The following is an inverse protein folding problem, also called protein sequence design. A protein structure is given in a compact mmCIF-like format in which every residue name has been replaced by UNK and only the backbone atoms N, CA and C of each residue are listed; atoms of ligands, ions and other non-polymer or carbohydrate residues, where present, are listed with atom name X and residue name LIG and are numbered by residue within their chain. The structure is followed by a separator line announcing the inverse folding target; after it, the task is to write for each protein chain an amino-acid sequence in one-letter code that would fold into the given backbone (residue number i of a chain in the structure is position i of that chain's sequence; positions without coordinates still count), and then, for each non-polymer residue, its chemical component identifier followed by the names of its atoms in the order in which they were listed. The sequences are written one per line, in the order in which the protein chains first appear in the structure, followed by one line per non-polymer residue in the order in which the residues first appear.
data_IF_188117637009
#
_entry.id   IF_188117637009
#
_cell.length_a   1.000
_cell.length_b   1.000
_cell.length_c   1.000
_cell.angle_alpha   90.00
_cell.angle_beta   90.00
_cell.angle_gamma   90.00
#
_symmetry.space_group_name_H-M   'P 1'
#
loop_
_entity.id
_entity.type
_entity.pdbx_description
1 polymer ?
#
# COMPACT_ATOMS: atom_id res chain seq x y z
N UNK A 1 -32.20 42.09 16.63
CA UNK A 1 -32.94 41.32 17.47
C UNK A 1 -32.76 40.14 16.54
N UNK A 2 -31.86 39.35 16.38
CA UNK A 2 -31.09 38.46 17.22
C UNK A 2 -32.53 37.14 17.59
N UNK A 3 -32.19 36.00 17.41
CA UNK A 3 -32.26 34.48 18.03
C UNK A 3 -31.17 33.49 17.10
N UNK A 4 -29.98 32.80 17.43
CA UNK A 4 -29.23 32.12 17.52
C UNK A 4 -29.75 30.83 18.06
N UNK A 5 -30.35 29.73 17.31
CA UNK A 5 -30.40 28.69 18.17
C UNK A 5 -29.72 27.50 17.25
N UNK A 6 -28.14 27.44 18.03
CA UNK A 6 -27.05 26.18 18.04
C UNK A 6 -27.36 25.18 19.21
N UNK A 7 -27.92 23.80 18.05
CA UNK A 7 -27.84 22.46 19.01
C UNK A 7 -26.57 21.89 18.23
N UNK A 8 -25.84 21.80 19.28
CA UNK A 8 -24.70 21.40 19.65
C UNK A 8 -24.76 19.39 20.14
N UNK A 9 -24.22 18.56 18.95
CA UNK A 9 -24.57 16.89 19.59
C UNK A 9 -23.35 16.38 19.34
N UNK A 10 -22.74 16.42 20.96
CA UNK A 10 -21.51 16.33 20.91
C UNK A 10 -21.50 14.91 20.82
N UNK A 11 -20.42 14.72 19.57
CA UNK A 11 -20.00 13.29 18.98
C UNK A 11 -19.28 12.66 20.78
N UNK A 12 -19.68 11.42 21.03
CA UNK A 12 -19.44 10.68 22.47
C UNK A 12 -18.00 10.25 21.51
N UNK A 13 -16.61 10.16 22.07
CA UNK A 13 -15.69 9.73 22.03
C UNK A 13 -15.61 8.16 22.50
N UNK A 14 -15.20 7.02 21.16
CA UNK A 14 -15.29 6.02 22.25
C UNK A 14 -14.06 5.29 22.05
N UNK A 15 -13.77 5.16 23.71
CA UNK A 15 -12.36 5.04 23.55
C UNK A 15 -11.38 3.80 23.12
N UNK A 16 -10.36 4.15 22.94
CA UNK A 16 -9.72 3.24 21.69
C UNK A 16 -8.94 1.61 22.61
N UNK A 17 -9.33 1.38 23.68
CA UNK A 17 -8.74 0.32 24.10
C UNK A 17 -9.48 -0.91 24.01
N UNK A 18 -10.88 -0.76 23.64
CA UNK A 18 -11.97 -1.91 23.77
C UNK A 18 -11.71 -2.17 22.48
N UNK A 19 -11.01 -2.01 21.19
CA UNK A 19 -10.99 -2.23 19.70
C UNK A 19 -9.94 -3.13 19.72
N UNK A 20 -9.03 -3.70 20.07
CA UNK A 20 -7.70 -4.41 20.61
C UNK A 20 -8.04 -6.31 21.06
N UNK A 21 -9.41 -6.71 21.81
CA UNK A 21 -9.45 -7.81 21.95
C UNK A 21 -10.95 -8.56 21.14
N UNK A 22 -10.77 -8.61 20.21
CA UNK A 22 -11.70 -8.89 18.79
C UNK A 22 -11.38 -10.02 17.92
N UNK A 23 -10.00 -10.05 18.10
CA UNK A 23 -9.38 -10.81 16.47
C UNK A 23 -8.49 -11.95 17.34
N UNK A 24 -8.04 -12.14 18.57
CA UNK A 24 -7.53 -13.48 18.99
C UNK A 24 -8.64 -14.47 19.26
N UNK A 25 -10.11 -14.10 19.42
CA UNK A 25 -11.69 -15.04 19.62
C UNK A 25 -12.25 -15.38 18.13
N UNK A 26 -11.75 -14.53 17.04
CA UNK A 26 -12.23 -14.87 15.81
C UNK A 26 -11.68 -16.29 15.15
N UNK A 27 -10.58 -16.53 15.26
CA UNK A 27 -10.25 -17.40 14.79
C UNK A 27 -10.63 -18.79 15.77
N UNK A 28 -11.27 -18.41 17.36
CA UNK A 28 -12.14 -19.87 17.98
C UNK A 28 -13.21 -19.85 17.08
N UNK A 29 -14.47 -18.74 16.78
CA UNK A 29 -15.67 -18.69 16.23
C UNK A 29 -15.95 -19.33 15.19
N UNK A 30 -14.83 -19.48 14.09
CA UNK A 30 -15.02 -19.78 12.62
C UNK A 30 -14.84 -21.86 13.17
N UNK A 31 -14.21 -22.50 14.15
CA UNK A 31 -14.34 -23.65 14.70
C UNK A 31 -15.55 -24.02 15.36
N UNK A 32 -16.09 -22.92 16.14
CA UNK A 32 -17.16 -23.37 16.98
C UNK A 32 -18.29 -23.85 16.30
N UNK A 33 -18.44 -23.83 14.87
CA UNK A 33 -19.86 -23.91 13.91
C UNK A 33 -20.08 -25.60 14.24
N UNK A 34 -19.19 -26.20 14.72
CA UNK A 34 -19.17 -27.58 14.60
C UNK A 34 -19.72 -28.10 15.28
N UNK A 35 -19.59 -27.14 16.64
CA UNK A 35 -19.60 -27.60 18.03
C UNK A 35 -21.11 -26.66 19.54
N UNK A 36 -21.51 -26.01 18.29
CA UNK A 36 -23.37 -25.32 18.29
C UNK A 36 -24.28 -26.18 17.77
N UNK A 37 -25.23 -26.73 18.70
CA UNK A 37 -26.02 -27.42 17.96
C UNK A 37 -27.32 -26.42 17.97
N UNK A 38 -28.09 -27.06 17.14
CA UNK A 38 -29.37 -26.01 16.41
C UNK A 38 -30.23 -25.39 17.33
N UNK A 39 -30.32 -25.77 18.76
CA UNK A 39 -30.73 -24.97 19.81
C UNK A 39 -30.36 -23.52 20.37
N UNK A 40 -28.80 -23.83 20.20
CA UNK A 40 -28.72 -22.65 20.22
C UNK A 40 -28.23 -21.58 19.18
N UNK A 41 -28.22 -21.67 18.20
CA UNK A 41 -28.18 -21.04 17.09
C UNK A 41 -29.82 -20.22 17.11
N UNK A 42 -30.96 -21.43 17.26
CA UNK A 42 -32.12 -20.71 17.21
C UNK A 42 -32.51 -19.93 18.57
N UNK A 43 -31.85 -19.94 19.67
CA UNK A 43 -31.68 -18.98 20.97
C UNK A 43 -31.17 -17.75 20.71
N UNK A 44 -30.15 -17.82 20.02
CA UNK A 44 -29.83 -16.03 19.40
C UNK A 44 -29.88 -15.84 18.22
N UNK A 45 -30.89 -16.23 17.38
CA UNK A 45 -31.84 -15.61 16.92
C UNK A 45 -32.79 -15.01 17.24
N UNK A 46 -33.47 -15.76 18.54
CA UNK A 46 -35.04 -15.00 18.89
C UNK A 46 -34.60 -13.47 20.07
N UNK A 47 -33.01 -13.82 20.33
CA UNK A 47 -32.67 -12.17 20.98
C UNK A 47 -32.33 -11.06 19.60
N UNK A 48 -32.72 -11.37 18.75
CA UNK A 48 -32.70 -10.57 17.34
C UNK A 48 -30.89 -10.79 16.90
N UNK A 49 -30.67 -11.62 17.30
CA UNK A 49 -28.64 -12.20 16.11
C UNK A 49 -29.19 -12.13 15.11
N UNK A 50 -29.40 -11.34 14.11
CA UNK A 50 -29.24 -10.86 12.73
C UNK A 50 -27.92 -12.13 12.20
N UNK A 51 -27.42 -13.06 12.03
CA UNK A 51 -26.82 -14.05 11.31
C UNK A 51 -26.80 -13.74 9.84
N UNK A 52 -26.46 -12.08 9.59
CA UNK A 52 -26.61 -11.52 7.58
C UNK A 52 -25.52 -12.24 7.43
N UNK A 53 -25.50 -13.41 6.73
CA UNK A 53 -24.73 -13.81 5.33
C UNK A 53 -25.06 -12.72 4.35
N UNK A 54 -24.07 -12.06 4.05
CA UNK A 54 -23.58 -10.67 2.93
C UNK A 54 -23.30 -9.72 3.40
N UNK A 55 -22.26 -9.97 3.58
CA UNK A 55 -21.04 -8.95 3.25
C UNK A 55 -20.07 -9.31 3.66
N UNK A 56 -19.16 -10.37 3.54
CA UNK A 56 -18.01 -11.27 4.05
C UNK A 56 -16.86 -9.63 3.37
N UNK A 57 -16.19 -9.16 4.43
CA UNK A 57 -15.08 -7.97 3.45
C UNK A 57 -14.57 -8.67 3.15
N UNK A 58 -13.72 -8.76 1.52
CA UNK A 58 -12.72 -9.52 1.32
C UNK A 58 -11.64 -9.72 1.80
N UNK A 59 -11.22 -11.02 2.47
CA UNK A 59 -10.21 -11.18 3.29
C UNK A 59 -9.20 -11.15 1.72
N UNK A 60 -8.63 -10.11 1.62
CA UNK A 60 -7.90 -10.34 0.58
C UNK A 60 -6.54 -11.05 0.80
N UNK A 61 -6.73 -12.44 -0.21
CA UNK A 61 -5.77 -13.66 -0.05
C UNK A 61 -4.27 -12.98 -0.32
N UNK A 62 -3.39 -14.01 -0.01
CA UNK A 62 -1.60 -13.50 -0.51
C UNK A 62 -1.39 -13.89 -1.77
N UNK A 63 -2.07 -14.88 -2.66
CA UNK A 63 -1.71 -14.67 -3.70
C UNK A 63 -2.81 -14.32 -4.96
N UNK A 64 -3.97 -13.22 -3.93
CA UNK A 64 -4.09 -12.21 -4.67
C UNK A 64 -3.26 -10.94 -5.27
N UNK A 65 -2.74 -10.55 -3.75
CA UNK A 65 -2.07 -9.62 -3.88
C UNK A 65 -0.14 -10.15 -4.22
N UNK A 66 0.12 -11.03 -4.39
CA UNK A 66 0.79 -11.86 -5.05
C UNK A 66 0.85 -12.05 -6.60
N UNK A 67 -0.32 -12.22 -7.45
CA UNK A 67 -0.75 -11.66 -8.33
C UNK A 67 -0.86 -10.54 -9.02
N UNK A 68 -1.10 -9.21 -8.26
CA UNK A 68 -0.87 -7.98 -8.84
C UNK A 68 0.28 -8.08 -8.39
N UNK A 69 1.08 -7.97 -7.33
CA UNK A 69 2.80 -8.12 -7.75
C UNK A 69 3.19 -8.09 -9.31
N UNK A 70 2.88 -9.80 -9.27
CA UNK A 70 3.17 -9.88 -10.96
C UNK A 70 2.95 -8.65 -12.21
N UNK A 71 1.62 -8.83 -11.78
CA UNK A 71 1.18 -7.78 -13.28
C UNK A 71 1.84 -6.42 -12.72
N UNK A 72 2.02 -5.90 -11.76
CA UNK A 72 2.90 -4.88 -11.67
C UNK A 72 4.15 -4.99 -12.27
N UNK A 73 4.94 -6.27 -11.67
CA UNK A 73 6.61 -6.34 -11.96
C UNK A 73 6.61 -6.19 -13.74
N UNK A 74 5.46 -7.08 -14.34
CA UNK A 74 5.44 -7.32 -16.10
C UNK A 74 5.67 -6.06 -16.59
N UNK A 75 4.17 -4.95 -15.77
CA UNK A 75 4.04 -3.59 -16.39
C UNK A 75 5.17 -2.14 -16.15
N UNK A 76 6.20 -2.60 -15.03
CA UNK A 76 6.99 -1.64 -14.94
C UNK A 76 8.57 -1.88 -14.35
N UNK A 77 8.71 -2.89 -14.93
CA UNK A 77 9.88 -4.36 -14.38
C UNK A 77 10.45 -3.94 -13.41
N UNK A 78 9.41 -3.62 -12.24
CA UNK A 78 10.48 -3.49 -11.12
C UNK A 78 9.48 -3.85 -9.99
N UNK A 79 9.80 -4.84 -8.85
CA UNK A 79 8.98 -4.78 -7.55
C UNK A 79 8.55 -3.84 -6.83
N UNK A 80 9.32 -2.56 -6.65
CA UNK A 80 8.95 -1.72 -6.15
C UNK A 80 7.79 -0.45 -5.98
N UNK A 81 6.86 -1.18 -5.31
CA UNK A 81 4.92 -0.44 -5.36
C UNK A 81 5.54 0.93 -4.77
N UNK A 82 5.37 2.57 -4.88
CA UNK A 82 5.09 2.87 -3.58
C UNK A 82 4.05 3.39 -3.45
N UNK A 83 3.76 3.84 -2.31
CA UNK A 83 2.43 5.02 -1.55
C UNK A 83 2.08 6.48 -2.69
N UNK A 84 1.27 6.42 -3.31
CA UNK A 84 0.46 7.54 -3.65
C UNK A 84 -0.50 8.22 -3.03
N UNK A 85 -0.27 9.51 -2.47
CA UNK A 85 -1.43 10.30 -1.64
C UNK A 85 -2.53 10.31 -3.11
N UNK A 86 -3.88 9.66 -1.68
CA UNK A 86 -4.70 9.32 -2.87
C UNK A 86 -5.45 10.89 -2.10
N UNK A 87 -6.42 12.09 -3.30
CA UNK A 87 -6.80 13.43 -2.63
C UNK A 87 -8.10 12.72 -3.16
N UNK A 88 -8.70 11.46 -3.47
CA UNK A 88 -10.27 11.56 -4.04
C UNK A 88 -10.57 9.71 -3.64
N UNK A 89 -12.18 9.40 -4.07
CA UNK A 89 -12.28 7.98 -4.14
C UNK A 89 -11.78 7.58 -5.77
N UNK A 90 -10.64 7.36 -5.91
CA UNK A 90 -10.19 6.65 -6.98
C UNK A 90 -9.91 4.71 -6.60
N UNK A 91 -10.50 4.56 -7.00
CA UNK A 91 -10.40 3.07 -6.24
C UNK A 91 -8.86 2.36 -7.20
N UNK A 92 -8.40 2.79 -8.22
CA UNK A 92 -6.99 2.36 -8.83
C UNK A 92 -5.93 2.79 -8.06
N UNK A 93 -6.15 3.70 -7.39
CA UNK A 93 -5.30 4.27 -6.33
C UNK A 93 -5.34 3.60 -5.00
N UNK A 94 -6.48 2.97 -4.52
CA UNK A 94 -6.40 2.60 -3.23
C UNK A 94 -6.05 1.03 -3.52
N UNK A 95 -6.02 0.40 -4.43
CA UNK A 95 -5.60 -0.67 -5.02
C UNK A 95 -4.50 -0.78 -5.33
N UNK A 96 -3.64 0.28 -5.78
CA UNK A 96 -2.11 0.47 -5.49
C UNK A 96 -1.41 0.52 -4.62
N UNK A 97 -2.21 1.19 -3.48
CA UNK A 97 -2.05 1.51 -2.24
C UNK A 97 -1.94 0.41 -1.27
N UNK A 98 -3.00 0.15 -1.48
CA UNK A 98 -2.61 -1.97 -0.87
C UNK A 98 -1.80 -2.33 -1.31
N UNK A 99 -1.62 -2.39 -2.62
CA UNK A 99 -0.13 -3.48 -3.27
C UNK A 99 1.40 -2.68 -2.38
N UNK A 100 1.42 -1.28 -2.23
CA UNK A 100 2.65 -0.79 -1.81
C UNK A 100 2.59 -1.43 -0.42
N UNK A 101 1.23 -1.09 0.22
CA UNK A 101 1.17 -1.56 1.67
C UNK A 101 1.78 -2.76 2.05
N UNK A 102 1.29 -3.46 1.50
CA UNK A 102 1.52 -5.30 1.35
C UNK A 102 3.21 -5.70 0.76
N UNK A 103 3.48 -5.00 -0.05
CA UNK A 103 5.25 -5.16 -0.44
C UNK A 103 5.92 -4.54 0.62
N UNK A 104 5.25 -3.33 1.08
CA UNK A 104 6.35 -2.68 2.68
C UNK A 104 5.76 -3.93 4.04
N UNK A 105 5.03 -4.51 3.68
CA UNK A 105 4.35 -5.74 4.87
C UNK A 105 5.67 -6.94 4.81
N UNK A 106 5.57 -7.29 3.41
CA UNK A 106 6.52 -8.26 3.39
C UNK A 106 7.96 -8.02 3.44
N UNK A 107 8.62 -6.75 3.51
CA UNK A 107 9.78 -6.54 4.14
C UNK A 107 9.88 -6.61 5.33
N UNK A 108 9.06 -5.87 6.00
CA UNK A 108 9.18 -6.24 7.66
C UNK A 108 9.19 -7.36 7.64
N UNK A 109 8.03 -7.94 7.33
CA UNK A 109 7.83 -9.88 8.04
C UNK A 109 9.21 -10.60 7.91
N UNK A 110 10.30 -9.96 6.47
CA UNK A 110 11.16 -10.94 6.30
C UNK A 110 11.82 -10.47 7.51
N UNK A 111 12.14 -9.25 7.44
CA UNK A 111 13.04 -9.09 8.36
C UNK A 111 13.01 -9.17 9.76
N UNK A 112 11.85 -9.66 10.29
CA UNK A 112 11.28 -9.66 11.87
C UNK A 112 11.45 -11.82 12.20
N UNK A 113 11.30 -12.08 10.64
CA UNK A 113 11.48 -13.70 10.39
C UNK A 113 13.02 -13.97 10.29
N UNK A 114 14.00 -13.14 9.76
CA UNK A 114 15.61 -13.15 9.57
C UNK A 114 16.36 -12.86 11.27
N UNK A 115 15.86 -11.92 11.94
CA UNK A 115 16.49 -11.52 13.50
C UNK A 115 15.16 -12.43 14.43
N UNK A 116 14.81 -13.22 14.01
CA UNK A 116 14.17 -13.85 15.27
C UNK A 116 13.23 -13.42 16.43
N UNK A 117 12.91 -12.20 15.72
CA UNK A 117 11.76 -11.68 16.58
C UNK A 117 10.52 -11.72 16.62
N UNK A 118 9.76 -11.45 17.61
CA UNK A 118 8.16 -11.66 17.31
C UNK A 118 7.82 -10.45 16.46
N UNK A 119 7.60 -10.19 15.34
CA UNK A 119 7.13 -9.07 14.98
C UNK A 119 5.76 -8.81 15.75
N UNK A 120 5.89 -7.45 15.95
CA UNK A 120 4.39 -7.18 16.78
C UNK A 120 3.17 -6.79 16.27
N UNK A 121 3.07 -7.35 14.71
CA UNK A 121 1.92 -7.52 14.38
C UNK A 121 1.72 -9.09 13.96
N UNK A 122 0.54 -9.68 13.87
CA UNK A 122 0.53 -11.20 13.74
C UNK A 122 1.17 -11.87 12.71
N UNK A 123 1.57 -11.45 11.44
CA UNK A 123 2.22 -11.81 10.53
C UNK A 123 3.02 -12.65 10.47
N UNK A 124 3.85 -13.10 11.70
CA UNK A 124 5.33 -13.88 11.50
C UNK A 124 4.78 -15.66 11.52
N UNK A 125 3.31 -15.21 11.90
CA UNK A 125 2.97 -16.79 11.92
C UNK A 125 2.54 -17.07 10.65
N UNK A 126 2.16 -16.69 9.53
CA UNK A 126 1.68 -17.08 8.13
C UNK A 126 3.02 -16.79 7.02
N UNK A 127 4.33 -16.41 7.92
CA UNK A 127 4.99 -16.34 6.31
C UNK A 127 6.17 -16.86 6.40
N UNK A 128 5.51 -18.33 5.27
CA UNK A 128 6.10 -19.61 5.18
C UNK A 128 7.57 -19.66 4.72
N UNK A 129 8.12 -20.29 4.31
CA UNK A 129 9.73 -20.34 3.31
C UNK A 129 9.14 -20.35 1.74
N UNK A 130 8.27 -21.17 1.44
CA UNK A 130 7.16 -21.20 0.25
C UNK A 130 6.76 -20.03 -0.46
N UNK A 131 6.81 -18.80 0.58
CA UNK A 131 6.06 -17.62 -0.04
C UNK A 131 7.37 -16.72 -0.23
N UNK A 132 8.65 -16.69 0.70
CA UNK A 132 9.80 -16.31 -0.09
C UNK A 132 10.44 -16.90 -1.34
N UNK A 133 10.36 -17.85 -1.00
CA UNK A 133 10.82 -17.97 -2.82
C UNK A 133 9.86 -18.04 -3.84
N UNK A 134 8.42 -18.01 -3.61
CA UNK A 134 7.56 -17.16 -4.86
C UNK A 134 8.12 -15.77 -4.83
N UNK A 135 8.29 -15.20 -3.67
CA UNK A 135 8.42 -13.47 -4.19
C UNK A 135 10.06 -13.61 -4.84
N UNK A 136 10.91 -14.61 -4.39
CA UNK A 136 12.52 -14.27 -4.79
C UNK A 136 12.45 -14.64 -6.50
N UNK A 137 11.43 -15.48 -6.99
CA UNK A 137 11.76 -16.17 -8.09
C UNK A 137 11.06 -14.77 -9.02
N UNK A 138 10.43 -13.73 -8.37
CA UNK A 138 10.35 -12.46 -9.51
C UNK A 138 11.13 -11.42 -9.12
N UNK A 139 12.10 -11.99 -8.52
CA UNK A 139 13.44 -10.95 -8.06
C UNK A 139 13.12 -9.59 -7.12
N UNK A 140 12.05 -10.29 -6.03
CA UNK A 140 11.59 -8.95 -4.88
C UNK A 140 12.50 -9.07 -4.47
N UNK A 141 13.08 -7.54 -4.87
CA UNK A 141 13.73 -7.01 -3.84
C UNK A 141 13.62 -6.64 -2.33
N UNK A 142 13.58 -7.22 -1.52
CA UNK A 142 13.60 -7.09 0.17
C UNK A 142 14.35 -6.26 0.80
N UNK A 143 15.40 -5.44 0.31
CA UNK A 143 15.80 -4.12 0.91
C UNK A 143 16.17 -3.36 -0.69
N UNK A 144 15.36 -2.38 -0.58
CA UNK A 144 15.32 -1.22 -1.49
C UNK A 144 16.10 0.37 -1.01
N UNK A 145 17.48 0.61 -2.04
CA UNK A 145 18.28 1.93 -1.66
C UNK A 145 17.72 3.10 -2.37
N UNK A 146 17.77 3.91 -2.19
CA UNK A 146 16.95 5.18 -2.28
C UNK A 146 17.51 5.43 -4.11
N UNK A 147 18.66 4.94 -4.59
CA UNK A 147 19.60 4.89 -5.73
C UNK A 147 18.30 4.08 -6.67
N UNK A 148 18.01 2.69 -5.76
CA UNK A 148 17.18 1.72 -7.10
C UNK A 148 16.17 2.19 -7.13
N UNK A 149 15.08 2.66 -6.03
CA UNK A 149 14.26 3.45 -6.06
C UNK A 149 13.99 4.73 -6.91
N UNK A 150 15.16 5.25 -6.75
CA UNK A 150 15.25 6.30 -8.57
C UNK A 150 15.32 5.58 -9.29
N UNK A 151 16.25 4.92 -9.78
CA UNK A 151 16.99 4.20 -11.48
C UNK A 151 15.25 3.76 -12.08
N UNK A 152 14.43 2.92 -10.83
CA UNK A 152 13.06 2.61 -11.18
C UNK A 152 11.65 3.21 -11.65
N UNK A 153 12.39 4.51 -11.20
CA UNK A 153 11.43 5.56 -11.61
C UNK A 153 11.48 6.36 -12.98
N UNK A 154 13.44 6.40 -13.24
CA UNK A 154 13.88 7.12 -14.25
C UNK A 154 13.74 5.85 -15.39
N UNK A 155 13.72 4.53 -15.34
CA UNK A 155 13.11 3.89 -16.47
C UNK A 155 11.95 3.85 -16.66
N UNK A 156 11.12 4.11 -16.12
CA UNK A 156 9.30 4.94 -16.42
C UNK A 156 9.37 6.44 -16.98
N UNK A 157 10.54 6.57 -16.57
CA UNK A 157 10.41 8.48 -17.59
C UNK A 157 10.80 7.99 -18.66
N UNK A 158 11.99 7.13 -18.91
CA UNK A 158 12.69 6.53 -20.54
C UNK A 158 11.32 6.19 -21.10
N UNK A 159 10.27 5.22 -20.92
CA UNK A 159 9.38 4.26 -21.10
C UNK A 159 8.03 5.42 -21.65
N UNK A 160 8.17 6.58 -20.74
CA UNK A 160 7.20 7.82 -21.42
C UNK A 160 7.70 8.56 -22.11
N UNK A 161 8.65 8.57 -21.80
CA UNK A 161 9.32 9.35 -23.19
C UNK A 161 9.42 8.69 -24.85
N UNK A 162 9.65 7.15 -24.63
CA UNK A 162 9.54 6.14 -25.86
C UNK A 162 7.95 6.54 -25.95
N UNK A 163 6.64 6.46 -25.36
CA UNK A 163 5.71 6.49 -25.94
C UNK A 163 5.03 8.07 -26.68
N UNK A 164 5.72 8.93 -25.84
CA UNK A 164 4.46 10.24 -26.26
C UNK A 164 5.96 11.15 -26.61
N UNK A 165 7.54 10.81 -26.91
CA UNK A 165 8.19 11.37 -27.42
C UNK A 165 8.83 12.71 -27.04
N UNK A 166 8.28 12.85 -25.75
CA UNK A 166 8.98 14.18 -24.41
C UNK A 166 8.89 13.40 -23.58
N UNK A 167 9.52 14.24 -22.33
CA UNK A 167 9.49 14.04 -21.05
C UNK A 167 8.56 15.05 -19.83
N UNK A 168 7.49 15.81 -20.77
CA UNK A 168 6.51 16.66 -19.74
C UNK A 168 5.16 15.22 -19.37
N UNK A 169 5.09 14.65 -18.46
CA UNK A 169 4.29 13.97 -17.79
C UNK A 169 3.35 15.40 -17.24
N UNK A 170 2.27 14.80 -17.00
CA UNK A 170 1.02 15.56 -16.70
C UNK A 170 1.00 15.76 -15.02
N UNK A 171 0.77 16.08 -14.42
CA UNK A 171 0.70 16.73 -13.19
C UNK A 171 -0.03 15.07 -12.56
N UNK A 172 -1.43 15.03 -12.91
CA UNK A 172 -1.90 13.80 -12.94
C UNK A 172 -1.83 12.96 -13.57
N UNK A 173 -1.46 11.68 -13.63
CA UNK A 173 -1.09 10.76 -14.95
C UNK A 173 -1.76 9.71 -14.55
N UNK A 174 -3.05 9.31 -14.60
CA UNK A 174 -3.61 7.90 -14.03
C UNK A 174 -2.88 6.87 -14.60
N UNK A 175 -2.54 6.71 -15.42
CA UNK A 175 -1.67 5.47 -15.89
C UNK A 175 -0.86 5.14 -15.17
N UNK A 176 0.05 6.02 -14.55
CA UNK A 176 1.74 6.30 -13.38
C UNK A 176 1.43 7.63 -13.03
N UNK A 177 0.70 7.46 -11.65
CA UNK A 177 0.48 8.75 -10.45
C UNK A 177 2.10 8.53 -9.65
N UNK A 178 2.81 7.52 -9.88
CA UNK A 178 3.86 7.38 -9.10
C UNK A 178 5.35 8.00 -9.83
N UNK A 179 4.88 8.06 -10.88
CA UNK A 179 5.27 8.71 -12.15
C UNK A 179 5.11 10.29 -12.27
N UNK A 180 4.44 10.46 -11.85
CA UNK A 180 4.17 11.76 -12.28
C UNK A 180 4.31 13.12 -10.79
N UNK A 181 3.87 11.88 -9.35
CA UNK A 181 4.53 12.70 -8.17
C UNK A 181 6.34 12.41 -7.90
N UNK A 182 6.85 11.53 -8.77
CA UNK A 182 8.71 11.60 -8.72
C UNK A 182 9.03 12.86 -10.09
N UNK A 183 8.40 12.61 -10.79
CA UNK A 183 8.76 14.30 -11.68
C UNK A 183 8.75 15.35 -11.36
N UNK A 184 7.41 15.79 -10.72
CA UNK A 184 6.92 16.92 -10.18
C UNK A 184 8.09 16.87 -9.01
N UNK A 185 9.11 16.20 -8.17
CA UNK A 185 9.78 15.99 -7.30
C UNK A 185 11.20 16.64 -7.98
N UNK A 186 11.44 15.69 -8.98
CA UNK A 186 12.74 16.01 -9.81
C UNK A 186 12.84 17.25 -9.93
N UNK A 187 11.60 18.40 -10.49
CA UNK A 187 11.67 19.34 -11.27
C UNK A 187 11.88 20.40 -10.11
N UNK A 188 11.52 20.31 -8.81
CA UNK A 188 11.32 20.57 -7.07
C UNK A 188 12.82 20.84 -7.13
N UNK A 189 13.79 19.89 -7.03
CA UNK A 189 15.02 19.58 -6.65
C UNK A 189 15.89 20.25 -7.32
N UNK A 190 15.76 20.29 -8.88
CA UNK A 190 16.37 20.45 -10.15
C UNK A 190 16.36 22.33 -9.75
N UNK A 191 15.04 23.11 -8.87
CA UNK A 191 14.65 24.85 -9.14
C UNK A 191 15.85 25.22 -7.76
N UNK A 192 15.58 24.17 -6.91
CA UNK A 192 16.47 24.32 -6.08
C UNK A 192 18.16 24.38 -6.05
N UNK A 193 18.30 23.69 -7.05
CA UNK A 193 20.06 23.68 -7.65
C UNK A 193 20.25 25.04 -8.16
N UNK A 194 19.64 25.35 -8.57
CA UNK A 194 19.28 26.73 -9.66
C UNK A 194 19.35 28.21 -8.71
N UNK A 195 18.56 27.70 -7.51
CA UNK A 195 18.70 29.14 -6.36
C UNK A 195 19.70 28.72 -5.70
N UNK A 196 20.72 27.83 -5.99
CA UNK A 196 21.81 27.89 -4.45
C UNK A 196 21.17 27.49 -3.42
N UNK A 197 20.18 26.70 -3.34
CA UNK A 197 19.51 26.16 -2.34
C UNK A 197 20.38 24.30 -2.15
N UNK A 198 20.17 23.64 -0.90
CA UNK A 198 20.36 22.13 -0.52
C UNK A 198 19.73 21.64 -1.23
N UNK A 199 20.17 20.44 -2.07
CA UNK A 199 19.56 19.15 -2.86
C UNK A 199 19.83 18.17 -2.38
N UNK A 200 19.26 16.93 -1.97
CA UNK A 200 19.80 15.96 -2.28
C UNK A 200 19.53 15.07 -3.61
N UNK A 201 19.81 15.90 -4.70
CA UNK A 201 19.81 15.37 -5.80
C UNK A 201 21.60 15.25 -6.53
N UNK A 202 22.30 14.24 -6.83
CA UNK A 202 23.46 13.70 -6.71
C UNK A 202 23.94 14.62 -8.68
N UNK A 203 24.85 15.00 -8.93
CA UNK A 203 25.65 15.19 -9.95
C UNK A 203 24.84 14.15 -11.01
N UNK A 204 25.47 12.94 -10.86
CA UNK A 204 24.91 11.68 -11.74
C UNK A 204 23.46 11.67 -12.03
N UNK A 205 22.36 12.03 -11.22
CA UNK A 205 21.21 11.51 -11.63
C UNK A 205 20.94 13.33 -12.31
N UNK A 206 21.49 14.10 -12.13
CA UNK A 206 21.10 15.43 -12.96
C UNK A 206 21.71 15.14 -14.14
N UNK A 207 22.82 14.92 -14.91
CA UNK A 207 23.36 14.67 -15.73
C UNK A 207 22.60 13.26 -16.95
N UNK A 208 21.77 12.13 -15.81
CA UNK A 208 20.80 11.56 -16.46
C UNK A 208 19.75 11.74 -17.05
N UNK A 209 19.09 13.15 -16.26
CA UNK A 209 18.27 13.38 -16.66
C UNK A 209 18.23 14.28 -18.11
N UNK A 210 19.04 15.33 -17.85
CA UNK A 210 19.61 15.85 -18.68
C UNK A 210 19.80 15.29 -20.03
N UNK A 211 20.82 13.75 -20.66
CA UNK A 211 20.62 13.60 -21.41
C UNK A 211 19.46 13.12 -21.78
N UNK A 212 18.54 12.67 -21.15
CA UNK A 212 16.72 12.00 -21.51
C UNK A 212 16.05 13.79 -21.90
N UNK A 213 16.91 14.76 -21.72
CA UNK A 213 16.10 16.11 -21.96
C UNK A 213 14.65 15.89 -21.55
N UNK A 214 14.85 15.88 -19.85
CA UNK A 214 14.22 15.92 -19.32
C UNK A 214 13.84 17.90 -18.43
N UNK A 215 15.22 18.27 -18.54
CA UNK A 215 15.25 19.44 -17.59
C UNK A 215 15.73 20.07 -18.80
#
# INVERSE_FOLDING_TARGET
TNTNTNTNTKRKRTNPKNMIIVDYERSRFTDIRHTLTASKISALQSFGFVFAAEQTVPIIKWEDMYSRLFDYYNKHGHSNASHVRNDGDDEEVREHNRLANWVGTQRCVQKGFRMGTKAHRGGVANFSQSKIDMLNKLDFKWVVTLDEAWAAQFEELKRYKEENGHCLVPQVYPKNRTLSHWVKKQREQYRHIQQGKSSPMSTIRITQLEDVGFV
#
